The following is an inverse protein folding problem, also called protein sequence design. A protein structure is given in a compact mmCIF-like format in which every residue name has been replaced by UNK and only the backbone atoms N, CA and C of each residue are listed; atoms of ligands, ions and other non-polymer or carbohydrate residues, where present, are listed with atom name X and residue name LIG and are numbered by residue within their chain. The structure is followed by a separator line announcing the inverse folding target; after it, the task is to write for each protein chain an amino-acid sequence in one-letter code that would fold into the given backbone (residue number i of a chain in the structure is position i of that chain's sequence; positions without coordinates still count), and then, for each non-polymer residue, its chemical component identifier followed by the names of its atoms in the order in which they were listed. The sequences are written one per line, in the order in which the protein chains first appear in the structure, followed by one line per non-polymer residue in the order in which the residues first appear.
data_IF_143729124610
#
_entry.id   IF_143729124610
#
_cell.length_a   1.000
_cell.length_b   1.000
_cell.length_c   1.000
_cell.angle_alpha   90.00
_cell.angle_beta   90.00
_cell.angle_gamma   90.00
#
_symmetry.space_group_name_H-M   'P 1'
#
loop_
_entity.id
_entity.type
_entity.pdbx_description
1 polymer ?
#
# COMPACT_ATOMS: atom_id res chain seq x y z
N UNK A 1 -3.35 -16.66 11.90
CA UNK A 1 -3.49 -15.79 10.96
C UNK A 1 -5.01 -15.06 11.51
N UNK A 2 -4.48 -14.01 11.75
CA UNK A 2 -5.52 -12.96 12.23
C UNK A 2 -7.13 -13.10 11.52
N UNK A 3 -7.00 -13.46 10.49
CA UNK A 3 -8.51 -13.55 9.82
C UNK A 3 -9.23 -14.59 10.38
N UNK A 4 -10.29 -14.02 10.37
CA UNK A 4 -11.16 -14.32 11.50
C UNK A 4 -12.55 -13.87 11.04
N UNK A 5 -13.82 -14.89 10.73
CA UNK A 5 -14.47 -13.84 10.04
C UNK A 5 -15.56 -13.42 11.18
N UNK A 6 -16.01 -13.61 12.75
CA UNK A 6 -15.76 -12.75 13.83
C UNK A 6 -15.62 -11.63 14.42
N UNK A 7 -14.25 -10.97 13.33
CA UNK A 7 -13.44 -9.75 13.87
C UNK A 7 -14.53 -9.05 13.82
N UNK A 8 -14.70 -8.06 14.53
CA UNK A 8 -15.09 -6.69 14.91
C UNK A 8 -14.31 -5.56 13.93
N UNK A 9 -13.22 -5.89 13.05
CA UNK A 9 -12.77 -5.42 12.20
C UNK A 9 -13.06 -5.76 10.97
N UNK A 10 -13.61 -4.78 10.17
CA UNK A 10 -13.81 -5.82 8.54
C UNK A 10 -12.77 -4.47 7.88
N UNK A 11 -12.37 -5.55 7.15
CA UNK A 11 -10.83 -4.82 5.77
C UNK A 11 -11.46 -5.03 4.54
N UNK A 12 -11.91 -3.99 3.75
CA UNK A 12 -12.13 -3.92 2.20
C UNK A 12 -11.25 -4.53 1.22
N UNK A 13 -11.54 -5.50 0.32
CA UNK A 13 -10.89 -5.22 -0.89
C UNK A 13 -11.05 -5.87 -2.06
N UNK A 14 -10.42 -6.62 -3.01
CA UNK A 14 -11.04 -6.96 -4.58
C UNK A 14 -11.04 -8.09 -4.59
N UNK A 15 -12.33 -8.84 -5.07
CA UNK A 15 -12.27 -10.07 -5.26
C UNK A 15 -11.23 -10.99 -6.40
N UNK A 16 -11.41 -9.49 -7.35
CA UNK A 16 -10.18 -9.90 -8.32
C UNK A 16 -9.52 -8.82 -9.01
N UNK A 17 -8.68 -8.90 -9.53
CA UNK A 17 -7.84 -7.69 -9.97
C UNK A 17 -6.67 -8.08 -11.17
N UNK A 18 -6.55 -7.02 -12.47
CA UNK A 18 -5.78 -7.69 -13.35
C UNK A 18 -3.87 -8.32 -12.91
N UNK A 19 -3.48 -9.15 -13.13
CA UNK A 19 -2.30 -10.08 -13.19
C UNK A 19 -1.24 -8.92 -12.13
N UNK A 20 -1.13 -7.29 -12.91
CA UNK A 20 -0.27 -6.66 -12.58
C UNK A 20 0.00 -5.79 -11.01
N UNK A 21 -1.41 -6.26 -10.71
CA UNK A 21 -2.35 -5.29 -9.53
C UNK A 21 -2.10 -6.29 -8.60
N UNK A 22 -1.82 -7.54 -8.31
CA UNK A 22 -1.89 -8.25 -7.75
C UNK A 22 -1.05 -8.69 -6.81
N UNK A 23 -0.80 -7.77 -5.48
CA UNK A 23 -0.05 -8.11 -4.47
C UNK A 23 0.43 -6.34 -4.11
N UNK A 24 -0.38 -5.45 -4.74
CA UNK A 24 -0.45 -4.13 -4.94
C UNK A 24 -1.27 -2.98 -4.75
N UNK A 25 -2.48 -3.96 -4.48
CA UNK A 25 -3.84 -3.43 -4.06
C UNK A 25 -3.65 -3.02 -2.44
N UNK A 26 -3.89 -1.35 -2.13
CA UNK A 26 -3.78 -0.79 -1.13
C UNK A 26 -4.56 -1.69 0.59
N UNK A 27 -5.07 -2.29 0.60
CA UNK A 27 -5.62 -3.10 0.92
C UNK A 27 -4.60 -4.14 1.85
N UNK A 28 -3.33 -4.38 1.32
CA UNK A 28 -2.22 -4.95 2.18
C UNK A 28 -1.58 -4.61 2.93
N UNK A 29 -1.73 -3.20 3.08
CA UNK A 29 -1.32 -2.36 4.34
C UNK A 29 -1.86 -2.24 5.26
N UNK A 30 -3.55 -2.58 5.60
CA UNK A 30 -4.43 -3.09 6.49
C UNK A 30 -3.77 -4.13 7.39
N UNK A 31 -4.02 -5.06 5.93
CA UNK A 31 -3.69 -6.53 6.44
C UNK A 31 -2.55 -6.99 7.23
N UNK A 32 -1.30 -5.88 6.74
CA UNK A 32 0.21 -6.00 7.32
C UNK A 32 0.30 -5.75 8.31
N UNK A 33 -0.27 -4.63 8.65
CA UNK A 33 -0.50 -3.90 9.92
C UNK A 33 -1.41 -5.37 10.69
N UNK A 34 -2.79 -5.85 10.63
CA UNK A 34 -3.13 -6.91 11.47
C UNK A 34 -2.24 -7.95 11.72
N UNK A 35 -1.22 -8.84 10.59
CA UNK A 35 -0.67 -9.93 10.56
C UNK A 35 0.92 -9.24 11.79
N UNK A 36 1.23 -8.43 11.83
CA UNK A 36 2.20 -7.48 12.51
C UNK A 36 1.85 -7.36 14.39
N UNK A 37 0.76 -7.29 14.35
CA UNK A 37 -0.03 -7.06 15.76
C UNK A 37 -0.92 -8.23 16.03
N UNK A 38 -1.26 -9.40 15.41
CA UNK A 38 -1.99 -10.36 15.67
C UNK A 38 -3.26 -9.86 15.65
N UNK A 39 -3.69 -8.78 15.45
CA UNK A 39 -4.98 -8.14 15.40
C UNK A 39 -6.41 -8.50 14.54
N UNK A 40 -7.12 -9.74 15.18
CA UNK A 40 -8.07 -10.21 13.92
C UNK A 40 -8.87 -9.17 13.35
N UNK A 41 -9.07 -9.64 12.17
CA UNK A 41 -10.11 -8.78 11.36
C UNK A 41 -10.93 -9.97 10.29
N UNK A 42 -11.98 -9.33 9.80
CA UNK A 42 -12.72 -10.19 8.71
C UNK A 42 -12.68 -9.27 7.63
N UNK A 43 -12.73 -10.30 6.15
CA UNK A 43 -12.43 -9.35 4.63
C UNK A 43 -13.73 -9.41 4.33
N UNK A 44 -13.84 -8.52 3.62
CA UNK A 44 -15.29 -8.38 2.77
C UNK A 44 -14.39 -8.00 1.08
N UNK A 45 -14.60 -8.79 0.48
CA UNK A 45 -14.52 -8.45 -0.82
C UNK A 45 -15.08 -8.64 -2.13
N UNK A 46 -15.17 -7.19 -2.98
CA UNK A 46 -15.95 -6.52 -3.55
C UNK A 46 -15.82 -7.16 -5.03
N UNK A 47 -16.61 -6.61 -5.61
CA UNK A 47 -15.79 -6.59 -7.68
C UNK A 47 -15.05 -5.18 -7.82
N UNK A 48 -13.80 -5.56 -8.38
CA UNK A 48 -13.14 -4.15 -9.41
C UNK A 48 -13.87 -3.44 -10.47
N UNK A 49 -14.91 -4.56 -11.06
CA UNK A 49 -15.39 -4.26 -12.24
C UNK A 49 -16.68 -3.92 -12.29
N UNK A 50 -17.54 -4.31 -11.66
CA UNK A 50 -19.19 -4.23 -11.27
C UNK A 50 -19.23 -3.79 -9.24
N UNK A 51 -19.09 -2.45 -9.24
CA UNK A 51 -18.87 -2.13 -7.81
C UNK A 51 -20.00 -2.21 -6.96
N UNK A 52 -20.49 -2.29 -5.79
CA UNK A 52 -21.59 -2.18 -5.59
C UNK A 52 -21.99 -0.62 -5.62
N UNK A 53 -23.82 -0.65 -6.07
CA UNK A 53 -24.28 0.62 -6.13
C UNK A 53 -23.98 1.53 -4.97
N UNK A 54 -24.21 1.42 -3.76
CA UNK A 54 -24.20 1.92 -2.73
C UNK A 54 -22.48 2.28 -2.40
N UNK A 55 -21.23 1.73 -2.86
CA UNK A 55 -19.72 1.75 -2.73
C UNK A 55 -19.06 2.87 -2.59
N UNK A 56 -19.74 4.01 -3.61
CA UNK A 56 -19.66 5.33 -3.46
C UNK A 56 -20.02 6.17 -1.44
N UNK A 57 -21.17 5.59 -1.44
CA UNK A 57 -21.47 5.90 0.09
C UNK A 57 -20.17 6.04 1.16
N UNK A 58 -19.69 4.42 0.40
CA UNK A 58 -18.78 4.23 1.65
C UNK A 58 -17.22 4.56 1.60
N UNK A 59 -17.14 5.14 0.41
CA UNK A 59 -15.91 5.35 -0.11
C UNK A 59 -15.72 6.26 -1.64
N UNK A 60 -15.58 7.61 -0.89
CA UNK A 60 -16.51 8.46 -2.54
C UNK A 60 -15.83 8.81 -3.55
N UNK A 61 -14.38 8.05 -3.68
CA UNK A 61 -13.34 7.47 -5.11
C UNK A 61 -13.86 6.64 -5.74
N UNK A 62 -14.58 5.36 -4.78
CA UNK A 62 -14.91 4.27 -5.84
C UNK A 62 -13.81 3.45 -5.16
N UNK A 63 -12.40 3.20 -4.10
CA UNK A 63 -11.50 2.83 -3.77
C UNK A 63 -11.44 1.92 -3.17
N UNK A 64 -10.47 0.75 -2.95
CA UNK A 64 -10.43 -0.09 -1.58
C UNK A 64 -9.20 0.29 -1.42
N UNK A 65 -8.64 0.36 -0.08
CA UNK A 65 -9.85 -0.23 1.51
C UNK A 65 -10.40 0.86 2.12
N UNK A 66 -11.81 0.32 2.47
CA UNK A 66 -12.33 1.04 3.18
C UNK A 66 -12.26 -0.29 4.67
N UNK A 67 -12.30 -0.08 6.19
CA UNK A 67 -11.80 -0.48 7.28
C UNK A 67 -13.55 0.19 8.46
N UNK A 68 -14.02 -1.31 8.82
CA UNK A 68 -15.28 -1.07 9.53
C UNK A 68 -14.85 -1.11 10.73
N UNK A 69 -14.90 -0.36 11.92
CA UNK A 69 -14.57 -1.06 13.36
C UNK A 69 -15.83 -0.32 14.34
N UNK A 70 -16.29 -1.50 14.56
CA UNK A 70 -18.08 -1.13 15.20
C UNK A 70 -18.38 0.25 14.32
N UNK A 71 -19.10 1.75 15.21
CA UNK A 71 -19.42 2.92 14.89
C UNK A 71 -18.35 3.62 13.95
N UNK A 72 -17.29 3.34 13.62
CA UNK A 72 -16.19 3.84 13.05
C UNK A 72 -15.95 3.27 11.31
N UNK A 73 -16.07 4.18 10.60
CA UNK A 73 -15.83 3.67 9.03
C UNK A 73 -15.04 4.65 8.80
N UNK A 74 -14.50 4.15 8.45
CA UNK A 74 -12.97 5.14 7.43
C UNK A 74 -12.26 4.65 6.23
N UNK A 75 -11.70 5.43 5.31
CA UNK A 75 -10.99 4.74 4.01
C UNK A 75 -9.98 6.01 4.03
N UNK A 76 -9.39 5.74 2.92
CA UNK A 76 -7.46 5.70 3.36
C UNK A 76 -6.59 4.92 4.08
N UNK A 77 -5.78 4.38 2.90
CA UNK A 77 -5.33 3.09 3.69
C UNK A 77 -4.07 4.35 4.66
N UNK A 78 -2.84 5.12 5.16
CA UNK A 78 -2.96 5.77 5.94
C UNK A 78 -3.38 6.42 6.60
N UNK A 79 -4.91 6.92 6.75
CA UNK A 79 -5.83 6.82 8.05
C UNK A 79 -6.33 5.23 8.64
N UNK A 80 -6.00 4.56 7.78
CA UNK A 80 -6.33 2.83 8.20
C UNK A 80 -5.51 2.74 9.03
N UNK A 81 -4.17 2.77 8.88
CA UNK A 81 -3.54 2.51 9.59
C UNK A 81 -2.84 3.21 10.96
N UNK A 82 -3.25 4.78 10.90
CA UNK A 82 -3.49 5.47 12.07
C UNK A 82 -4.19 5.24 12.97
N UNK A 83 -5.02 4.58 12.73
CA UNK A 83 -6.17 4.25 13.20
C UNK A 83 -6.27 2.93 13.99
N UNK A 84 -5.82 2.47 13.35
CA UNK A 84 -5.25 0.95 14.08
C UNK A 84 -3.83 0.74 15.05
N UNK A 85 -3.14 1.45 14.71
CA UNK A 85 -1.53 2.28 15.38
C UNK A 85 -2.50 2.67 16.84
N UNK A 86 -3.46 3.54 16.97
CA UNK A 86 -3.87 4.68 17.93
C UNK A 86 -4.80 3.26 18.49
N UNK A 87 -5.42 2.68 18.20
CA UNK A 87 -6.76 1.82 18.90
C UNK A 87 -5.62 0.87 19.68
N UNK A 88 -4.58 -0.37 18.85
CA UNK A 88 -3.55 -0.93 19.59
C UNK A 88 -2.56 -0.18 20.24
N UNK A 89 -2.65 0.66 20.39
CA UNK A 89 -0.34 1.43 20.79
C UNK A 89 0.16 0.45 20.62
N UNK A 90 0.23 -0.16 18.96
CA UNK A 90 1.34 -0.96 18.47
C UNK A 90 1.55 0.18 17.26
N UNK A 91 3.56 0.14 16.83
CA UNK A 91 3.65 0.32 15.29
C UNK A 91 3.41 1.88 14.98
N UNK A 92 3.19 2.51 16.36
CA UNK A 92 3.79 4.39 16.26
C UNK A 92 3.82 4.46 17.83
N UNK A 93 5.01 5.52 17.83
CA UNK A 93 5.08 6.05 19.15
C UNK A 93 4.28 6.97 20.16
N UNK A 94 3.68 6.76 21.26
CA UNK A 94 2.55 7.23 21.98
C UNK A 94 2.76 8.82 21.91
N UNK A 95 4.31 9.39 21.21
CA UNK A 95 4.21 10.31 21.96
C UNK A 95 5.58 11.22 21.55
N UNK A 96 6.06 12.69 22.02
CA UNK A 96 7.03 13.34 21.52
C UNK A 96 7.57 13.00 20.01
N UNK A 97 9.10 13.09 19.75
CA UNK A 97 9.28 13.63 18.31
C UNK A 97 9.69 12.16 17.70
N UNK A 98 9.51 10.81 17.93
CA UNK A 98 9.46 9.68 17.22
C UNK A 98 8.24 9.59 16.85
N UNK A 99 6.80 9.95 17.25
CA UNK A 99 5.85 9.96 16.87
C UNK A 99 5.50 11.04 15.46
N UNK A 100 5.97 12.01 15.79
CA UNK A 100 6.10 13.09 14.89
C UNK A 100 6.94 12.78 13.58
N UNK A 101 8.58 11.80 13.83
CA UNK A 101 8.86 11.68 12.73
C UNK A 101 8.26 10.88 11.97
N UNK A 102 7.36 9.79 12.89
CA UNK A 102 6.74 8.00 12.08
C UNK A 102 5.62 8.93 11.23
N UNK A 103 5.07 9.84 11.91
CA UNK A 103 3.73 10.42 11.29
C UNK A 103 4.57 11.53 10.04
N UNK A 104 5.49 12.41 9.85
CA UNK A 104 6.07 12.81 8.63
C UNK A 104 6.44 12.05 7.85
N UNK A 105 7.27 10.70 7.94
CA UNK A 105 6.96 9.33 6.79
C UNK A 105 5.79 8.96 6.58
N UNK A 106 5.04 8.67 7.17
CA UNK A 106 4.05 8.17 6.80
C UNK A 106 3.17 8.81 5.56
N UNK A 107 3.11 10.27 6.03
CA UNK A 107 2.50 11.32 5.03
C UNK A 107 3.47 11.50 3.81
N UNK A 108 4.80 11.43 4.31
CA UNK A 108 5.83 11.25 2.68
C UNK A 108 5.29 10.14 1.87
N UNK A 109 5.55 8.95 2.19
CA UNK A 109 4.85 7.99 1.68
C UNK A 109 3.69 8.43 0.43
N UNK A 110 2.79 8.89 0.81
CA UNK A 110 1.42 9.25 0.38
C UNK A 110 1.38 10.15 -0.43
N UNK A 111 2.23 11.39 -0.17
CA UNK A 111 2.20 12.62 -0.37
C UNK A 111 3.29 13.06 -1.56
N UNK A 112 4.58 12.16 -0.82
CA UNK A 112 6.02 13.15 -1.62
C UNK A 112 6.47 11.96 -2.93
N UNK A 113 6.58 10.23 -2.45
CA UNK A 113 6.83 9.47 -3.13
C UNK A 113 5.63 8.75 -4.18
N UNK A 114 4.83 8.12 -3.41
CA UNK A 114 3.64 7.56 -4.06
C UNK A 114 2.88 8.60 -5.23
N UNK A 115 2.75 9.66 -5.25
CA UNK A 115 2.54 10.57 -6.39
C UNK A 115 3.32 10.02 -7.58
N UNK A 116 4.73 10.53 -7.37
CA UNK A 116 5.46 10.39 -8.38
C UNK A 116 5.96 9.13 -9.13
N UNK A 117 5.69 8.05 -8.14
CA UNK A 117 5.39 6.93 -8.77
C UNK A 117 4.51 6.22 -9.83
N UNK A 118 3.36 7.03 -9.04
CA UNK A 118 1.61 6.68 -9.97
C UNK A 118 1.73 7.25 -11.17
N UNK A 119 2.51 8.28 -11.32
CA UNK A 119 2.73 9.22 -12.55
C UNK A 119 3.41 8.55 -13.38
N UNK A 120 4.67 7.87 -13.28
CA UNK A 120 5.21 7.02 -14.01
C UNK A 120 4.40 5.72 -14.42
N UNK A 121 3.90 5.05 -13.05
CA UNK A 121 2.76 3.86 -13.67
C UNK A 121 1.89 4.28 -14.58
N UNK A 122 0.96 5.24 -15.00
CA UNK A 122 0.34 6.35 -15.81
C UNK A 122 0.89 5.74 -17.14
N UNK A 123 1.92 6.55 -17.15
CA UNK A 123 2.83 6.98 -18.74
C UNK A 123 3.18 5.11 -19.01
N UNK A 124 3.68 4.18 -17.84
CA UNK A 124 4.17 3.00 -18.84
C UNK A 124 3.33 2.24 -18.72
N UNK A 125 2.04 1.89 -17.98
CA UNK A 125 0.78 1.38 -18.25
C UNK A 125 -0.10 1.67 -18.63
N UNK A 126 -0.72 2.86 -18.43
CA UNK A 126 -1.75 3.28 -19.21
C UNK A 126 -2.14 3.82 -20.18
N UNK A 127 -0.81 4.80 -20.39
CA UNK A 127 -0.75 5.34 -21.43
C UNK A 127 0.04 4.72 -22.55
N UNK A 128 1.21 3.56 -22.35
CA UNK A 128 1.91 3.57 -23.27
C UNK A 128 2.10 3.52 -24.82
N UNK A 129 1.18 3.67 -25.54
CA UNK A 129 1.03 3.90 -26.73
C UNK A 129 1.15 5.67 -26.88
N UNK A 130 0.87 5.82 -26.47
CA UNK A 130 0.82 8.02 -26.60
C UNK A 130 2.16 8.46 -26.47
N UNK A 131 2.41 9.56 -27.56
CA UNK A 131 3.34 10.20 -28.15
C UNK A 131 3.67 11.28 -26.63
N UNK A 132 2.69 12.00 -25.83
CA UNK A 132 3.22 12.52 -25.28
C UNK A 132 3.85 12.10 -23.64
N UNK A 133 3.17 10.84 -23.43
CA UNK A 133 3.73 9.51 -22.44
C UNK A 133 5.36 9.52 -22.62
N UNK A 134 5.57 8.73 -23.76
CA UNK A 134 7.00 8.69 -24.34
C UNK A 134 8.09 10.12 -24.23
N UNK A 135 7.51 10.96 -24.25
CA UNK A 135 8.05 12.26 -24.28
C UNK A 135 8.34 12.69 -22.53
N UNK A 136 7.39 12.35 -21.82
CA UNK A 136 7.25 12.74 -20.42
C UNK A 136 8.11 12.08 -19.66
N UNK A 137 8.22 10.50 -19.93
CA UNK A 137 8.90 9.40 -19.50
C UNK A 137 10.47 9.70 -18.81
N UNK A 138 11.33 10.07 -19.44
CA UNK A 138 12.54 10.09 -19.32
C UNK A 138 12.31 11.59 -17.80
N UNK A 139 11.93 12.57 -17.77
CA UNK A 139 11.59 13.47 -16.27
C UNK A 139 11.08 12.54 -15.71
N UNK A 140 9.73 11.84 -15.83
CA UNK A 140 9.37 11.07 -14.52
C UNK A 140 9.96 9.92 -13.88
N UNK A 141 11.44 9.72 -14.79
CA UNK A 141 12.38 8.64 -14.14
C UNK A 141 13.48 9.09 -13.41
N UNK A 142 13.71 10.85 -13.73
CA UNK A 142 14.44 11.26 -13.52
C UNK A 142 13.85 12.09 -11.85
N UNK A 143 12.10 12.47 -11.88
CA UNK A 143 11.94 12.82 -10.53
C UNK A 143 11.92 11.56 -10.00
N UNK A 144 11.50 10.80 -10.39
CA UNK A 144 11.53 9.44 -8.92
C UNK A 144 12.51 9.15 -8.91
N UNK A 145 14.03 8.91 -9.58
CA UNK A 145 15.26 8.69 -8.94
C UNK A 145 15.37 9.75 -7.33
N UNK A 146 15.06 11.37 -7.79
CA UNK A 146 15.02 12.41 -6.90
C UNK A 146 14.49 12.08 -5.54
N UNK A 147 12.99 11.58 -5.84
CA UNK A 147 12.62 11.11 -4.53
C UNK A 147 12.85 9.67 -4.15
N UNK A 148 13.65 8.83 -4.53
CA UNK A 148 14.35 7.56 -4.27
C UNK A 148 15.55 7.83 -3.47
N UNK A 149 16.87 8.42 -3.96
CA UNK A 149 17.85 9.41 -3.57
C UNK A 149 17.69 9.88 -2.41
N UNK A 150 16.38 10.92 -2.11
CA UNK A 150 16.25 11.63 -0.75
C UNK A 150 15.26 10.83 0.38
N UNK A 151 15.05 9.62 -0.08
CA UNK A 151 14.52 8.57 0.93
C UNK A 151 15.57 8.10 1.77
N UNK A 152 16.63 7.50 0.79
CA UNK A 152 17.92 6.85 0.88
C UNK A 152 18.96 7.59 1.97
N UNK A 153 19.20 8.71 1.69
CA UNK A 153 19.74 9.97 1.95
C UNK A 153 19.08 9.99 3.76
N UNK A 154 18.21 9.84 3.55
CA UNK A 154 17.17 10.34 4.87
C UNK A 154 17.59 9.18 5.76
N UNK A 155 17.09 7.74 5.21
CA UNK A 155 17.55 6.42 5.87
C UNK A 155 18.83 6.31 6.49
N UNK A 156 19.79 6.64 5.71
CA UNK A 156 21.41 6.53 6.39
C UNK A 156 21.60 4.73 6.53
N UNK A 157 22.28 4.74 7.40
CA UNK A 157 22.44 3.46 8.28
C UNK A 157 21.22 2.92 9.09
N UNK A 158 20.38 3.60 9.45
CA UNK A 158 19.08 3.24 10.11
C UNK A 158 18.62 1.97 9.33
N UNK A 159 17.88 1.35 10.38
CA UNK A 159 17.20 0.05 9.87
C UNK A 159 15.65 0.48 9.61
N UNK A 160 15.19 1.51 10.14
CA UNK A 160 13.78 1.85 10.07
C UNK A 160 13.78 3.57 10.07
N UNK A 161 13.05 4.49 9.19
CA UNK A 161 12.56 5.65 8.90
C UNK A 161 12.20 6.34 10.16
N UNK A 162 11.91 6.06 11.10
CA UNK A 162 11.65 6.13 12.23
C UNK A 162 12.20 6.09 13.59
N UNK A 163 13.38 5.30 13.74
CA UNK A 163 13.80 4.48 14.46
C UNK A 163 13.45 2.95 14.99
N UNK A 164 12.28 2.76 15.32
CA UNK A 164 11.52 1.74 15.39
C UNK A 164 10.84 1.06 13.91
N UNK A 165 10.63 0.20 13.49
CA UNK A 165 9.34 -0.38 12.87
C UNK A 165 7.75 0.32 12.84
N UNK A 166 7.55 0.87 11.95
CA UNK A 166 6.50 1.52 12.52
C UNK A 166 5.08 1.45 10.98
N UNK A 167 3.84 2.14 11.08
CA UNK A 167 2.92 2.60 9.92
C UNK A 167 3.82 3.13 9.34
N UNK A 168 4.93 3.95 9.60
CA UNK A 168 5.44 4.84 8.11
C UNK A 168 6.58 4.21 7.22
N UNK A 169 6.97 2.95 8.04
CA UNK A 169 7.61 1.81 7.20
C UNK A 169 6.33 0.93 6.44
N UNK A 170 5.44 0.54 7.13
CA UNK A 170 4.50 -0.26 6.04
C UNK A 170 4.18 0.36 4.92
N UNK A 171 3.63 2.20 5.34
CA UNK A 171 3.79 2.77 3.97
C UNK A 171 4.78 2.79 2.90
N UNK A 172 5.61 3.09 3.62
CA UNK A 172 6.91 3.42 2.65
C UNK A 172 7.79 2.23 1.52
N UNK A 173 7.49 1.18 2.49
CA UNK A 173 7.91 -0.24 1.65
C UNK A 173 6.75 -0.71 0.87
N UNK A 174 5.63 -0.57 1.26
CA UNK A 174 4.05 -0.61 0.11
C UNK A 174 4.37 0.43 -0.87
N UNK A 175 4.81 1.26 -0.77
CA UNK A 175 5.10 1.92 -2.10
C UNK A 175 6.51 1.84 -2.91
N UNK A 176 7.66 1.57 -2.27
CA UNK A 176 8.97 1.37 -3.42
C UNK A 176 8.60 0.33 -3.20
N UNK A 177 7.58 -0.73 -2.85
CA UNK A 177 7.64 -1.99 -3.31
C UNK A 177 7.29 -2.03 -4.74
N UNK A 178 5.95 -0.94 -5.60
CA UNK A 178 6.01 -1.29 -6.71
C UNK A 178 7.18 -0.22 -7.77
N UNK A 179 8.30 0.29 -7.07
CA UNK A 179 9.22 0.76 -8.04
C UNK A 179 10.04 -0.60 -8.54
N UNK A 180 10.27 -1.01 -7.41
CA UNK A 180 10.97 -2.81 -7.40
C UNK A 180 10.45 -3.41 -8.80
N UNK A 181 9.05 -3.89 -8.73
CA UNK A 181 8.59 -4.54 -9.89
C UNK A 181 8.47 -4.28 -10.71
N UNK A 182 8.56 -2.67 -11.49
CA UNK A 182 8.56 -1.64 -12.59
C UNK A 182 10.36 -1.66 -13.16
N UNK A 183 11.05 -2.45 -12.10
CA UNK A 183 12.22 -2.17 -12.53
C UNK A 183 12.76 -0.26 -12.21
N UNK A 184 12.59 0.17 -11.59
CA UNK A 184 12.52 1.70 -11.58
C UNK A 184 13.12 2.08 -10.35
N UNK A 185 13.23 1.13 -9.44
CA UNK A 185 14.18 1.83 -8.19
C UNK A 185 15.33 2.37 -7.95
N UNK A 186 16.13 1.85 -9.53
CA UNK A 186 17.60 2.15 -9.32
C UNK A 186 18.54 1.59 -8.44
N UNK A 187 19.82 2.42 -9.13
CA UNK A 187 21.11 1.72 -8.01
C UNK A 187 21.17 2.53 -6.90
N UNK A 188 19.44 2.30 -6.00
CA UNK A 188 19.73 2.53 -4.31
C UNK A 188 19.76 1.26 -3.48
N UNK A 189 21.46 0.79 -3.12
CA UNK A 189 21.11 -0.27 -2.27
C UNK A 189 20.74 0.15 -1.11
N UNK A 190 21.05 1.35 -0.61
CA UNK A 190 20.01 1.60 0.92
C UNK A 190 18.98 1.45 0.91
N UNK A 191 18.09 1.51 -0.08
CA UNK A 191 16.36 1.25 -0.69
C UNK A 191 15.93 -0.48 -0.48
N UNK A 192 17.39 -0.83 -1.77
CA UNK A 192 17.05 -2.52 -1.90
C UNK A 192 17.00 -2.99 -0.53
N UNK A 193 18.15 -2.47 0.14
CA UNK A 193 18.33 -3.76 1.77
C UNK A 193 17.32 -3.03 2.52
N UNK A 194 16.56 -1.83 2.23
CA UNK A 194 15.31 -1.60 3.47
C UNK A 194 13.76 -2.07 2.83
N UNK A 195 13.96 -2.37 1.52
CA UNK A 195 12.45 -2.93 0.72
C UNK A 195 12.72 -4.99 1.42
N UNK A 196 14.08 -5.35 1.65
CA UNK A 196 14.11 -6.84 1.74
C UNK A 196 14.07 -6.65 3.15
N UNK A 197 14.43 -5.97 3.75
CA UNK A 197 14.03 -5.88 5.49
C UNK A 197 12.52 -5.83 5.58
N UNK A 198 12.04 -5.13 5.01
CA UNK A 198 10.33 -5.04 5.23
C UNK A 198 9.45 -5.97 4.54
N UNK A 199 10.19 -6.90 3.43
CA UNK A 199 9.36 -8.02 2.85
C UNK A 199 9.56 -9.27 3.39
N UNK A 200 10.72 -9.17 4.13
CA UNK A 200 11.49 -10.76 4.48
C UNK A 200 10.47 -10.51 6.05
N UNK A 201 10.17 -9.73 6.21
CA UNK A 201 9.33 -10.04 7.84
C UNK A 201 7.84 -10.66 7.79
N UNK A 202 7.64 -12.02 8.73
CA UNK A 202 6.99 -12.70 8.31
C UNK A 202 5.27 -12.42 8.20
N UNK A 203 4.82 -11.71 8.87
CA UNK A 203 3.50 -10.81 8.63
C UNK A 203 3.21 -10.34 7.44
N UNK A 204 4.55 -9.28 6.26
CA UNK A 204 4.40 -9.39 5.38
C UNK A 204 3.74 -10.24 4.46
N UNK A 205 4.79 -11.46 4.33
CA UNK A 205 4.64 -12.63 3.88
C UNK A 205 3.07 -13.51 4.00
N UNK A 206 3.06 -13.55 4.74
CA UNK A 206 0.98 -13.44 5.27
C UNK A 206 0.37 -12.96 4.76
N UNK A 207 0.04 -11.48 5.23
CA UNK A 207 -0.59 -10.47 4.66
C UNK A 207 -0.63 -10.46 2.90
N UNK A 208 0.43 -10.43 2.29
CA UNK A 208 0.77 -10.63 0.80
C UNK A 208 -0.03 -12.67 0.47
N UNK A 209 0.02 -13.06 1.31
CA UNK A 209 0.01 -14.72 0.75
C UNK A 209 -1.81 -14.40 1.04
N UNK A 210 -2.43 -14.17 1.97
CA UNK A 210 -3.80 -13.99 2.44
C UNK A 210 -4.07 -13.01 1.04
N UNK A 211 -3.62 -12.01 1.10
CA UNK A 211 -4.40 -11.12 0.08
C UNK A 211 -4.39 -11.70 -1.53
N UNK A 212 -3.09 -12.83 -1.80
CA UNK A 212 -3.23 -13.47 -3.29
C UNK A 212 -4.63 -14.59 -3.16
N UNK A 213 -4.56 -15.18 -1.72
CA UNK A 213 -5.71 -16.18 -1.77
C UNK A 213 -7.13 -15.71 -2.03
N UNK A 214 -7.04 -14.28 -1.33
CA UNK A 214 -8.70 -13.66 -2.00
C UNK A 214 -9.03 -13.39 -3.19
N UNK A 215 -8.05 -13.49 -4.40
CA UNK A 215 -7.96 -13.35 -5.70
C UNK A 215 -8.85 -14.62 -6.71
N UNK A 216 -9.58 -14.70 -7.38
CA UNK A 216 -10.47 -15.50 -7.95
C UNK A 216 -11.03 -15.11 -9.39
N UNK A 217 -10.15 -15.76 -10.23
CA UNK A 217 -10.72 -15.65 -11.83
C UNK A 217 -12.27 -15.81 -12.28
N UNK A 218 -12.67 -16.00 -11.51
CA UNK A 218 -14.29 -16.42 -12.35
C UNK A 218 -14.78 -15.13 -11.99
N UNK A 219 -14.20 -13.91 -11.21
CA UNK A 219 -14.47 -12.62 -11.43
C UNK A 219 -13.63 -11.33 -12.37
N UNK A 220 -12.81 -12.36 -12.93
CA UNK A 220 -12.45 -11.58 -14.38
C UNK A 220 -13.56 -11.29 -15.24
N UNK A 221 -13.23 -9.98 -15.82
CA UNK A 221 -14.44 -9.69 -17.03
C UNK A 221 -13.91 -10.54 -18.09
N UNK A 222 -15.36 -10.57 -18.58
CA UNK A 222 -15.42 -11.58 -19.90
C UNK A 222 -14.47 -10.58 -20.76
N UNK A 223 -13.46 -10.97 -21.47
CA UNK A 223 -13.64 -10.91 -23.12
C UNK A 223 -14.07 -10.27 -23.57
N UNK A 224 -15.22 -9.15 -24.35
CA UNK A 224 -15.91 -9.63 -25.24
C UNK A 224 -14.96 -9.59 -26.54
N UNK A 225 -15.11 -10.70 -26.91
CA UNK A 225 -14.82 -11.08 -28.64
C UNK A 225 -15.71 -10.32 -29.74
N UNK A 226 -15.00 -8.99 -30.05
CA UNK A 226 -15.31 -8.20 -31.03
C UNK A 226 -15.18 -9.15 -32.26
#
# INVERSE_FOLDING_TARGET
MPIAPDAPIEITGYNWVPPFARGFVRDLRARWFCEETGLPYRERLISAVEKPANWRSEQPFGQVPVLRDRDIHLFESGAILLHLAERTGRLLPATGQARATALSWLFAAYNSVEPVQNELAAIEIFHAGEEWARLRRADALKNLDRRHRAVATALGAREWLAGEFSIADIAMVSVLRSSESMDTLGDHPVLAGYLVRGTDRPAFRQALADQLAGFDERFAPRMQTA
#
